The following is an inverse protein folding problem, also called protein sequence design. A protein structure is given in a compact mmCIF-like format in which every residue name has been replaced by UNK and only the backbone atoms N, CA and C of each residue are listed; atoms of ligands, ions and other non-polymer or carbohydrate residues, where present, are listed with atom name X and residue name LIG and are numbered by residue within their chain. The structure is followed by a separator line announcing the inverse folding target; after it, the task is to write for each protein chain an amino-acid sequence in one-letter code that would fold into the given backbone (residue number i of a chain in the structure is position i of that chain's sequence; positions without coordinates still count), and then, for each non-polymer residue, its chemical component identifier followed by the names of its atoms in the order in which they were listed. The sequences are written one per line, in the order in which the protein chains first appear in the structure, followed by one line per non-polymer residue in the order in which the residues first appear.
data_IF_651273570156
#
_entry.id   IF_651273570156
#
_cell.length_a   1.000
_cell.length_b   1.000
_cell.length_c   1.000
_cell.angle_alpha   90.00
_cell.angle_beta   90.00
_cell.angle_gamma   90.00
#
_symmetry.space_group_name_H-M   'P 1'
#
loop_
_entity.id
_entity.type
_entity.pdbx_description
1 polymer ?
#
# COMPACT_ATOMS: atom_id res chain seq x y z
N UNK A 1 -31.86 -16.46 -4.46
CA UNK A 1 -31.13 -16.08 -5.81
C UNK A 1 -29.29 -15.97 -5.10
N UNK A 2 -28.48 -16.56 -5.45
CA UNK A 2 -27.20 -16.55 -5.35
C UNK A 2 -26.87 -14.60 -5.65
N UNK A 3 -26.36 -14.25 -4.67
CA UNK A 3 -26.08 -12.88 -4.94
C UNK A 3 -24.98 -12.78 -6.36
N UNK A 4 -24.18 -14.01 -6.54
CA UNK A 4 -23.15 -13.43 -7.53
C UNK A 4 -21.92 -13.65 -7.62
N UNK A 5 -21.86 -13.46 -5.97
CA UNK A 5 -20.31 -13.23 -5.56
C UNK A 5 -19.96 -14.54 -5.09
N UNK A 6 -19.13 -14.98 -5.51
CA UNK A 6 -17.73 -16.36 -4.81
C UNK A 6 -17.21 -16.39 -3.80
N UNK A 7 -17.84 -15.78 -2.38
CA UNK A 7 -17.73 -16.11 -1.59
C UNK A 7 -16.33 -16.98 -1.15
N UNK A 8 -16.42 -18.11 -1.64
CA UNK A 8 -15.64 -19.25 -1.35
C UNK A 8 -14.05 -18.90 -2.11
N UNK A 9 -14.53 -18.35 -3.39
CA UNK A 9 -12.90 -17.52 -4.03
C UNK A 9 -12.20 -16.46 -2.72
N UNK A 10 -13.28 -15.76 -2.25
CA UNK A 10 -12.76 -14.72 -1.42
C UNK A 10 -12.19 -15.06 -0.36
N UNK A 11 -12.55 -16.01 -0.03
CA UNK A 11 -12.34 -16.52 1.64
C UNK A 11 -11.11 -17.41 1.52
N UNK A 12 -10.83 -17.92 0.29
CA UNK A 12 -9.41 -18.54 0.05
C UNK A 12 -8.22 -17.62 -0.19
N UNK A 13 -8.59 -16.79 -0.90
CA UNK A 13 -7.94 -15.63 -1.44
C UNK A 13 -7.74 -14.81 -0.05
N UNK A 14 -8.37 -14.53 1.06
CA UNK A 14 -7.81 -14.02 2.11
C UNK A 14 -7.12 -14.27 3.21
N UNK A 15 -7.65 -15.93 3.27
CA UNK A 15 -6.73 -17.26 4.35
C UNK A 15 -5.00 -17.38 3.66
N UNK A 16 -4.99 -17.17 2.45
CA UNK A 16 -3.18 -17.10 1.54
C UNK A 16 -2.60 -15.92 1.23
N UNK A 17 -3.20 -15.41 1.44
CA UNK A 17 -2.49 -13.71 2.04
C UNK A 17 -2.23 -13.04 3.41
N UNK A 18 -2.87 -13.86 3.68
CA UNK A 18 -2.95 -13.60 5.57
C UNK A 18 -2.33 -14.28 6.16
N UNK A 19 -2.35 -15.85 6.49
CA UNK A 19 -1.75 -16.68 7.03
C UNK A 19 0.00 -16.52 6.96
N UNK A 20 0.69 -16.75 5.56
CA UNK A 20 1.78 -16.22 5.38
C UNK A 20 2.52 -15.37 5.87
N UNK A 21 1.48 -14.18 5.66
CA UNK A 21 2.38 -12.71 5.96
C UNK A 21 2.41 -12.90 7.61
N UNK A 22 1.24 -13.15 8.32
CA UNK A 22 1.32 -12.98 9.55
C UNK A 22 2.56 -13.99 10.30
N UNK A 23 2.51 -15.03 9.83
CA UNK A 23 3.25 -16.18 10.41
C UNK A 23 4.91 -15.29 10.31
N UNK A 24 5.35 -14.87 8.84
CA UNK A 24 6.23 -14.02 8.32
C UNK A 24 6.63 -13.42 9.96
N UNK A 25 5.59 -12.05 9.89
CA UNK A 25 5.64 -10.90 10.70
C UNK A 25 5.62 -11.44 12.18
N UNK A 26 5.20 -12.53 12.73
CA UNK A 26 5.59 -13.18 13.65
C UNK A 26 6.93 -13.38 13.96
N UNK A 27 7.32 -14.19 12.57
CA UNK A 27 9.00 -15.03 13.50
C UNK A 27 9.89 -13.90 13.44
N UNK A 28 9.72 -12.89 12.02
CA UNK A 28 10.85 -11.49 12.50
C UNK A 28 10.22 -11.03 13.69
N UNK A 29 9.28 -10.75 14.31
CA UNK A 29 9.33 -10.30 15.56
C UNK A 29 9.81 -11.51 16.49
N UNK A 30 9.75 -12.32 16.43
CA UNK A 30 10.42 -13.19 17.93
C UNK A 30 11.95 -13.76 17.67
N UNK A 31 12.54 -13.24 16.40
CA UNK A 31 13.97 -13.40 16.22
C UNK A 31 14.65 -12.19 16.24
N UNK A 32 14.20 -10.93 15.45
CA UNK A 32 14.79 -9.62 15.59
C UNK A 32 14.22 -8.61 16.51
N UNK A 33 13.18 -8.97 17.47
CA UNK A 33 12.07 -7.66 17.88
C UNK A 33 11.35 -7.09 17.32
N UNK A 34 10.93 -5.90 17.65
CA UNK A 34 10.56 -4.76 17.06
C UNK A 34 11.89 -3.81 15.94
N UNK A 35 12.70 -4.27 16.64
CA UNK A 35 13.77 -3.14 15.94
C UNK A 35 13.88 -4.27 14.50
N UNK A 36 13.80 -5.36 14.09
CA UNK A 36 13.47 -6.22 13.18
C UNK A 36 14.29 -5.73 11.69
N UNK A 37 12.66 -4.65 11.80
CA UNK A 37 12.62 -3.03 10.43
C UNK A 37 14.04 -2.27 10.73
N UNK A 38 14.84 -2.15 11.13
CA UNK A 38 16.19 -1.37 11.08
C UNK A 38 17.30 -2.77 10.49
N UNK A 39 17.08 -3.09 10.27
CA UNK A 39 17.91 -4.39 9.38
C UNK A 39 17.46 -4.47 7.76
N UNK A 40 18.39 -4.17 6.49
CA UNK A 40 18.22 -4.18 5.19
C UNK A 40 17.59 -5.41 5.13
N UNK A 41 17.66 -6.57 5.87
CA UNK A 41 17.41 -8.08 5.38
C UNK A 41 16.06 -8.53 5.98
N UNK A 42 15.25 -7.58 7.21
CA UNK A 42 13.88 -8.22 7.46
C UNK A 42 13.22 -7.02 6.48
N UNK A 43 13.93 -6.11 5.93
CA UNK A 43 12.98 -4.75 4.86
C UNK A 43 12.93 -5.50 3.66
N UNK A 44 13.83 -5.99 3.61
CA UNK A 44 13.87 -7.31 1.81
C UNK A 44 12.38 -8.30 2.38
N UNK A 45 12.44 -9.19 3.28
CA UNK A 45 11.78 -9.90 3.77
C UNK A 45 10.03 -9.55 3.35
N UNK A 46 9.95 -7.98 4.34
CA UNK A 46 8.53 -7.54 4.02
C UNK A 46 7.78 -6.74 2.94
N UNK A 47 8.99 -6.53 2.10
CA UNK A 47 9.03 -6.16 0.69
C UNK A 47 8.78 -7.74 0.28
N UNK A 48 8.95 -8.84 -0.04
CA UNK A 48 8.69 -9.49 -0.44
C UNK A 48 7.15 -10.22 0.06
N UNK A 49 6.70 -10.36 1.16
CA UNK A 49 5.40 -10.12 1.64
C UNK A 49 4.72 -9.72 0.77
N UNK A 50 4.56 -8.70 0.05
CA UNK A 50 3.76 -7.68 -0.99
C UNK A 50 3.05 -8.67 -1.75
N UNK A 51 3.87 -9.78 -2.12
CA UNK A 51 3.66 -11.09 -2.99
C UNK A 51 2.48 -11.59 -2.83
N UNK A 52 1.81 -12.10 -1.50
CA UNK A 52 1.34 -12.88 -0.72
C UNK A 52 -0.15 -12.97 -1.14
N UNK A 53 -0.75 -11.85 -1.47
CA UNK A 53 -1.95 -11.76 -2.37
C UNK A 53 -1.78 -12.34 -2.91
N UNK A 54 -0.85 -11.95 -4.33
CA UNK A 54 -0.99 -12.92 -5.62
C UNK A 54 -1.01 -13.99 -5.22
N UNK A 55 -0.04 -14.88 -4.36
CA UNK A 55 -0.07 -16.44 -3.86
C UNK A 55 -1.86 -16.55 -4.11
N UNK A 56 -1.98 -15.90 -2.39
CA UNK A 56 -3.45 -16.08 -2.72
C UNK A 56 -4.67 -16.32 -3.92
N UNK A 57 -4.31 -15.32 -4.65
CA UNK A 57 -5.45 -15.37 -5.80
C UNK A 57 -4.70 -16.69 -6.56
N UNK A 58 -3.62 -16.99 -6.78
CA UNK A 58 -3.38 -18.41 -7.77
C UNK A 58 -4.10 -19.52 -6.80
N UNK A 59 -3.98 -19.44 -5.60
CA UNK A 59 -4.42 -20.40 -4.95
C UNK A 59 -5.86 -20.62 -4.97
N UNK A 60 -6.31 -19.50 -4.92
CA UNK A 60 -7.93 -19.24 -5.15
C UNK A 60 -8.51 -19.96 -6.35
N UNK A 61 -7.70 -19.29 -7.79
CA UNK A 61 -8.21 -19.99 -8.73
C UNK A 61 -7.92 -21.20 -9.46
N UNK A 62 -6.43 -21.85 -8.92
CA UNK A 62 -6.68 -23.24 -8.56
C UNK A 62 -7.67 -23.83 -7.70
N UNK A 63 -7.96 -23.73 -6.67
CA UNK A 63 -8.81 -24.46 -5.97
C UNK A 63 -10.07 -24.36 -6.14
N UNK A 64 -10.68 -22.99 -6.75
CA UNK A 64 -11.95 -23.33 -7.69
C UNK A 64 -12.16 -23.53 -8.90
N UNK A 65 -11.19 -24.15 -9.63
CA UNK A 65 -10.55 -24.96 -10.78
C UNK A 65 -11.05 -23.23 -12.05
N UNK A 66 -10.46 -22.11 -11.74
CA UNK A 66 -10.26 -21.69 -12.82
C UNK A 66 -9.22 -21.41 -13.60
N UNK A 67 -9.20 -20.93 -14.49
CA UNK A 67 -8.07 -21.10 -15.20
C UNK A 67 -7.29 -19.68 -14.95
N UNK A 68 -5.52 -20.23 -13.69
CA UNK A 68 -4.65 -19.14 -13.59
C UNK A 68 -4.40 -18.15 -14.23
N UNK A 69 -4.06 -18.80 -15.55
CA UNK A 69 -3.27 -17.51 -16.52
C UNK A 69 -4.30 -16.46 -17.07
N UNK A 70 -5.76 -17.24 -16.99
CA UNK A 70 -6.56 -16.05 -17.79
C UNK A 70 -7.20 -15.28 -16.40
N UNK A 71 -7.21 -15.65 -15.19
CA UNK A 71 -7.78 -15.41 -13.78
C UNK A 71 -6.73 -14.10 -13.46
N UNK A 72 -5.52 -14.35 -13.88
CA UNK A 72 -4.15 -13.35 -13.19
C UNK A 72 -3.93 -12.49 -14.70
N UNK A 73 -4.45 -12.68 -16.36
CA UNK A 73 -4.59 -11.84 -17.15
C UNK A 73 -5.81 -10.76 -16.51
N UNK A 74 -7.17 -11.38 -15.90
CA UNK A 74 -7.86 -10.20 -16.14
C UNK A 74 -7.74 -9.72 -14.66
N UNK A 75 -7.45 -10.00 -13.66
CA UNK A 75 -6.93 -9.20 -12.27
C UNK A 75 -5.99 -8.21 -12.47
N UNK A 76 -5.07 -8.78 -13.52
CA UNK A 76 -3.56 -7.66 -13.52
C UNK A 76 -3.83 -6.89 -14.35
N UNK A 77 -2.30 -6.31 -14.79
CA UNK A 77 -2.34 -5.34 -15.04
C UNK A 77 -2.84 -4.77 -17.03
N UNK A 78 -3.69 -3.88 -16.83
CA UNK A 78 -4.80 -3.75 -18.33
C UNK A 78 -3.61 -2.67 -18.91
N UNK A 79 -3.34 -2.70 -19.95
CA UNK A 79 -2.54 -2.19 -21.28
C UNK A 79 -3.50 -1.85 -21.83
N UNK A 80 -4.30 -0.41 -21.62
CA UNK A 80 -5.19 0.25 -22.85
C UNK A 80 -4.74 1.18 -23.31
N UNK A 81 -5.39 2.04 -24.20
CA UNK A 81 -5.40 3.66 -25.01
C UNK A 81 -4.86 4.68 -23.68
N UNK A 82 -5.78 4.65 -22.87
CA UNK A 82 -5.71 5.66 -21.43
C UNK A 82 -4.71 5.09 -20.68
N UNK A 83 -3.36 4.02 -20.61
CA UNK A 83 -2.34 3.46 -19.79
C UNK A 83 -1.62 4.83 -19.52
N UNK A 84 -1.20 5.31 -20.70
CA UNK A 84 -0.53 7.19 -20.35
C UNK A 84 -0.69 7.78 -19.18
N UNK A 85 -1.81 8.28 -19.39
CA UNK A 85 -2.67 9.48 -19.20
C UNK A 85 -3.24 9.21 -17.38
N UNK A 86 -3.42 7.32 -17.41
CA UNK A 86 -4.25 6.77 -15.80
C UNK A 86 -2.54 6.63 -15.04
N UNK A 87 -1.43 6.52 -15.57
CA UNK A 87 -0.22 6.49 -15.12
C UNK A 87 0.17 7.94 -14.66
N UNK A 88 0.40 8.71 -15.30
CA UNK A 88 0.38 10.29 -15.08
C UNK A 88 -0.35 10.76 -13.49
N UNK A 89 -1.69 10.72 -13.92
CA UNK A 89 -2.35 10.84 -13.07
C UNK A 89 -2.53 9.91 -11.44
N UNK A 90 -2.48 8.43 -11.44
CA UNK A 90 -1.81 7.73 -10.46
C UNK A 90 -0.58 8.69 -9.64
N UNK A 91 0.45 8.62 -10.38
CA UNK A 91 1.81 9.22 -9.91
C UNK A 91 1.59 10.90 -9.59
N UNK A 92 0.47 11.38 -9.95
CA UNK A 92 0.08 13.15 -9.17
C UNK A 92 -0.42 12.92 -8.06
N UNK A 93 -1.32 12.00 -8.29
CA UNK A 93 -2.04 11.99 -6.84
C UNK A 93 -1.95 12.44 -5.46
N UNK A 94 -0.40 11.82 -5.04
CA UNK A 94 -0.36 11.92 -4.01
C UNK A 94 0.72 12.98 -3.77
N UNK A 95 1.11 14.20 -4.71
CA UNK A 95 1.28 15.44 -4.90
C UNK A 95 0.52 16.21 -4.59
N UNK A 96 -0.86 15.84 -5.35
CA UNK A 96 -1.80 16.80 -5.05
C UNK A 96 -2.20 16.42 -3.21
N UNK A 97 -2.46 15.59 -3.02
CA UNK A 97 -2.96 15.41 -1.84
C UNK A 97 -1.77 16.14 -1.04
N UNK A 98 -0.48 16.19 -1.12
CA UNK A 98 0.50 16.65 -0.32
C UNK A 98 0.37 18.03 -0.56
N UNK A 99 -0.15 19.19 -1.43
CA UNK A 99 0.00 20.17 -1.40
C UNK A 99 -1.39 20.45 -1.03
N UNK A 100 -2.44 19.38 -1.25
CA UNK A 100 -3.68 20.06 -0.84
C UNK A 100 -3.67 20.00 1.28
N UNK A 101 -3.12 19.27 1.47
CA UNK A 101 -2.76 18.62 3.17
C UNK A 101 -2.22 20.21 3.53
N UNK A 102 -0.75 20.57 3.07
CA UNK A 102 -0.35 21.93 3.35
C UNK A 102 -1.00 22.80 3.41
N UNK A 103 -2.01 23.41 2.15
CA UNK A 103 -2.64 24.74 2.09
C UNK A 103 -3.73 24.10 3.58
N UNK A 104 -4.55 22.92 3.53
CA UNK A 104 -5.26 23.08 4.78
C UNK A 104 -4.51 23.09 5.91
N UNK A 105 -3.19 22.69 6.19
CA UNK A 105 -2.51 23.41 7.44
C UNK A 105 -2.38 24.64 7.69
N UNK A 106 -2.07 25.54 6.80
CA UNK A 106 -2.07 26.46 6.70
C UNK A 106 -3.51 27.64 6.93
N UNK A 107 -4.53 26.77 6.86
CA UNK A 107 -5.67 27.40 7.00
C UNK A 107 -6.41 27.39 8.46
N UNK A 108 -5.74 26.32 9.08
CA UNK A 108 -6.13 25.89 10.23
C UNK A 108 -5.13 26.30 11.31
N UNK A 109 -4.37 26.96 10.76
CA UNK A 109 -3.11 27.95 11.67
C UNK A 109 -2.36 26.65 12.06
N UNK A 110 -2.31 25.46 11.65
CA UNK A 110 -1.29 24.30 11.94
C UNK A 110 0.28 24.66 11.32
N UNK A 111 1.20 24.75 11.95
CA UNK A 111 2.67 24.70 11.79
C UNK A 111 2.94 23.80 11.35
N UNK A 112 3.24 24.49 9.59
CA UNK A 112 3.73 23.59 8.72
C UNK A 112 5.58 23.93 8.80
N UNK A 113 6.54 22.92 8.74
CA UNK A 113 8.01 23.02 8.33
C UNK A 113 8.28 22.30 7.43
N UNK A 114 9.19 22.69 6.26
CA UNK A 114 9.94 21.69 5.74
C UNK A 114 10.17 19.96 6.43
N UNK A 115 10.00 19.43 6.18
CA UNK A 115 10.25 17.95 6.47
C UNK A 115 11.67 17.71 6.38
N UNK A 116 12.34 18.35 5.74
CA UNK A 116 14.09 18.47 5.62
C UNK A 116 14.61 19.40 6.99
N UNK A 117 14.00 19.87 7.13
CA UNK A 117 14.65 20.66 8.50
C UNK A 117 15.18 19.67 9.52
N UNK A 118 14.34 18.32 9.67
CA UNK A 118 14.63 17.69 10.61
C UNK A 118 16.09 16.56 10.41
N UNK A 119 16.17 16.51 9.20
CA UNK A 119 17.80 16.17 8.62
C UNK A 119 18.68 16.68 8.24
N UNK A 120 18.65 17.94 8.29
CA UNK A 120 19.53 18.41 7.07
C UNK A 120 20.45 18.79 8.15
N UNK A 121 20.27 19.48 9.37
CA UNK A 121 21.11 19.76 10.44
C UNK A 121 22.68 18.38 10.97
N UNK A 122 22.11 17.07 10.52
CA UNK A 122 22.71 15.86 10.31
C UNK A 122 23.81 15.51 9.31
N UNK A 123 23.14 16.05 8.44
CA UNK A 123 23.83 15.98 6.80
C UNK A 123 25.66 16.63 7.03
N UNK A 124 26.57 15.56 6.49
CA UNK A 124 27.81 16.33 6.11
C UNK A 124 27.76 17.84 5.82
N UNK A 125 28.66 18.38 6.23
CA UNK A 125 29.20 19.92 5.99
C UNK A 125 29.14 20.16 4.41
N UNK A 126 29.89 19.06 3.50
CA UNK A 126 30.42 19.02 2.07
C UNK A 126 28.89 18.71 1.43
N UNK A 127 28.06 18.07 1.82
CA UNK A 127 26.20 18.66 1.24
C UNK A 127 25.70 19.66 1.53
N UNK A 128 25.51 19.83 2.79
CA UNK A 128 25.43 21.24 3.58
C UNK A 128 25.36 22.49 2.37
N UNK A 129 26.87 22.51 1.73
CA UNK A 129 27.46 23.53 0.73
C UNK A 129 27.09 23.51 -0.47
N UNK A 130 26.40 21.90 -0.62
CA UNK A 130 25.99 21.93 -2.29
C UNK A 130 24.35 21.89 -2.39
N UNK A 131 23.72 22.03 -1.09
CA UNK A 131 22.32 21.40 -1.14
C UNK A 131 21.90 22.77 -0.18
N UNK A 132 20.64 23.41 -0.25
CA UNK A 132 20.22 23.96 0.24
C UNK A 132 18.87 23.32 0.87
N UNK A 133 18.32 23.46 1.93
CA UNK A 133 16.69 22.86 2.35
C UNK A 133 15.85 22.78 1.26
N UNK A 134 15.75 23.69 0.60
CA UNK A 134 14.56 23.51 -0.57
C UNK A 134 15.25 23.17 -1.87
N UNK A 135 16.72 22.79 -2.37
CA UNK A 135 17.14 22.13 -3.21
C UNK A 135 17.08 20.69 -2.67
N UNK A 136 17.20 20.35 -1.41
CA UNK A 136 16.84 18.83 -0.79
C UNK A 136 15.90 18.03 -0.70
N UNK A 137 14.42 19.19 -0.55
CA UNK A 137 13.42 18.93 -0.62
C UNK A 137 12.82 18.42 -1.79
N UNK A 138 13.00 19.03 -2.91
CA UNK A 138 13.24 18.87 -4.40
C UNK A 138 13.76 17.88 -4.77
N UNK A 139 14.54 17.17 -4.84
CA UNK A 139 15.24 16.07 -4.81
C UNK A 139 14.46 15.03 -4.31
N UNK A 140 14.08 15.05 -2.57
CA UNK A 140 13.38 14.17 -2.16
C UNK A 140 12.29 13.47 -2.90
N UNK A 141 11.51 14.69 -3.38
CA UNK A 141 10.13 15.16 -3.82
C UNK A 141 10.54 14.21 -5.33
N UNK A 142 11.45 14.07 -6.06
CA UNK A 142 12.04 13.79 -7.38
C UNK A 142 12.04 12.19 -7.17
N UNK A 143 12.95 11.68 -6.18
CA UNK A 143 13.53 10.90 -5.63
C UNK A 143 12.12 9.63 -5.33
N UNK A 144 11.14 10.24 -4.80
CA UNK A 144 10.06 9.82 -4.30
C UNK A 144 9.09 9.40 -5.36
N UNK A 145 8.89 10.04 -6.52
CA UNK A 145 8.16 9.92 -7.56
C UNK A 145 8.87 8.94 -9.06
N UNK A 146 10.72 8.74 -8.91
CA UNK A 146 11.39 7.65 -9.43
C UNK A 146 10.93 6.95 -8.97
N UNK A 147 10.55 6.45 -7.42
CA UNK A 147 10.92 5.09 -6.71
C UNK A 147 9.36 4.82 -6.94
N UNK A 148 8.61 5.49 -6.79
CA UNK A 148 7.18 5.01 -7.19
C UNK A 148 6.78 4.88 -7.91
N UNK A 149 7.30 5.62 -9.46
CA UNK A 149 6.87 4.43 -10.80
C UNK A 149 7.57 3.13 -11.35
N UNK A 150 8.94 3.44 -10.17
CA UNK A 150 9.75 1.87 -10.28
C UNK A 150 9.34 0.64 -10.12
N UNK A 151 10.31 1.22 -8.39
CA UNK A 151 10.13 -0.55 -7.94
C UNK A 151 8.98 -0.95 -6.99
N UNK A 152 8.95 0.72 -6.72
CA UNK A 152 7.40 0.38 -5.60
C UNK A 152 6.10 -0.03 -6.78
N UNK A 153 5.94 0.28 -8.01
CA UNK A 153 4.97 -0.52 -8.77
C UNK A 153 5.22 -1.75 -8.86
N UNK A 154 6.43 -2.25 -8.73
CA UNK A 154 6.97 -3.90 -8.85
C UNK A 154 6.20 -4.30 -7.83
N UNK A 155 6.53 -4.01 -7.26
CA UNK A 155 6.25 -4.80 -5.71
C UNK A 155 4.78 -4.43 -5.13
N UNK A 156 3.91 -3.39 -5.50
CA UNK A 156 2.13 -3.33 -5.31
C UNK A 156 1.82 -4.34 -6.22
N UNK A 157 2.42 -4.54 -7.26
CA UNK A 157 1.44 -5.14 -8.27
C UNK A 157 1.09 -6.70 -7.67
N UNK A 158 1.76 -6.91 -6.89
CA UNK A 158 1.43 -8.51 -6.05
C UNK A 158 0.84 -8.39 -5.07
N UNK A 159 0.00 -6.72 -4.89
CA UNK A 159 -1.02 -6.66 -3.70
C UNK A 159 -2.63 -6.09 -4.25
N UNK A 160 -1.76 -5.61 -5.21
CA UNK A 160 -3.12 -4.86 -6.56
C UNK A 160 -3.89 -6.03 -6.99
N UNK A 161 -3.22 -7.02 -7.21
CA UNK A 161 -3.93 -7.90 -8.12
C UNK A 161 -4.90 -9.07 -6.89
N UNK A 162 -4.63 -9.18 -6.22
CA UNK A 162 -5.37 -9.69 -4.55
C UNK A 162 -6.78 -8.55 -4.29
N UNK A 163 -6.26 -7.16 -3.95
CA UNK A 163 -6.92 -6.05 -3.18
C UNK A 163 -7.96 -5.46 -4.42
N UNK A 164 -7.37 -4.70 -5.25
CA UNK A 164 -8.02 -4.20 -6.26
C UNK A 164 -8.57 -5.14 -8.20
N UNK A 165 -7.70 -6.34 -8.18
CA UNK A 165 -8.64 -7.47 -9.02
C UNK A 165 -9.57 -8.08 -8.59
N UNK A 166 -8.97 -9.31 -7.70
CA UNK A 166 -9.83 -10.38 -7.41
C UNK A 166 -11.11 -9.76 -6.63
N UNK A 167 -10.95 -9.19 -5.32
CA UNK A 167 -11.55 -8.59 -4.52
C UNK A 167 -12.60 -8.21 -4.69
N UNK A 168 -11.86 -6.58 -5.59
CA UNK A 168 -13.18 -5.88 -5.97
C UNK A 168 -13.83 -6.14 -7.15
N UNK A 169 -13.63 -7.57 -8.12
CA UNK A 169 -14.17 -8.05 -9.12
C UNK A 169 -15.29 -8.34 -8.68
N UNK A 170 -14.94 -9.68 -7.05
CA UNK A 170 -16.09 -10.26 -6.90
C UNK A 170 -16.91 -9.50 -5.87
N UNK A 171 -16.90 -8.61 -4.83
CA UNK A 171 -17.64 -7.83 -4.60
C UNK A 171 -18.62 -6.92 -5.20
N UNK A 172 -17.86 -6.26 -6.32
CA UNK A 172 -18.65 -5.30 -7.28
C UNK A 172 -19.88 -5.99 -7.66
N UNK A 173 -20.07 -7.28 -7.76
CA UNK A 173 -21.48 -7.87 -8.49
C UNK A 173 -22.63 -7.71 -7.36
N UNK A 174 -22.17 -7.49 -6.01
CA UNK A 174 -23.58 -7.31 -5.04
C UNK A 174 -23.30 -5.91 -4.84
N UNK A 175 -22.15 -5.42 -4.04
CA UNK A 175 -22.24 -4.06 -3.64
C UNK A 175 -21.59 -2.81 -4.08
N UNK A 176 -22.05 -1.26 -4.15
CA UNK A 176 -21.74 -0.01 -4.44
C UNK A 176 -20.25 -0.14 -4.33
N UNK A 177 -19.65 0.85 -5.31
CA UNK A 177 -18.57 1.03 -4.92
C UNK A 177 -17.82 1.73 -3.60
N UNK A 178 -18.63 2.01 -3.34
CA UNK A 178 -18.12 2.77 -1.47
C UNK A 178 -18.01 1.34 -0.52
N UNK A 179 -19.32 0.70 -0.21
CA UNK A 179 -19.42 -0.17 0.08
C UNK A 179 -17.91 -1.24 -0.19
N UNK A 180 -18.13 -1.58 -1.54
CA UNK A 180 -16.63 -2.32 -1.75
C UNK A 180 -15.52 -1.85 -0.99
N UNK A 181 -15.28 -0.87 -1.54
CA UNK A 181 -14.16 0.36 -0.99
C UNK A 181 -13.38 0.02 0.39
N UNK A 182 -14.77 0.43 1.05
CA UNK A 182 -14.91 0.03 2.73
C UNK A 182 -14.04 -1.32 3.26
N UNK A 183 -14.63 -2.86 2.60
CA UNK A 183 -14.21 -3.79 2.42
C UNK A 183 -13.53 -3.96 2.66
N UNK A 184 -12.67 -3.55 1.32
CA UNK A 184 -11.87 -4.14 0.93
C UNK A 184 -10.47 -2.81 1.75
N UNK A 185 -10.71 -1.73 2.11
CA UNK A 185 -9.90 -0.89 2.77
C UNK A 185 -9.91 -1.39 4.01
N UNK A 186 -10.66 -2.27 4.94
CA UNK A 186 -10.38 -2.94 6.04
C UNK A 186 -9.91 -4.01 5.69
N UNK A 187 -10.12 -4.77 5.03
CA UNK A 187 -9.26 -6.39 4.78
C UNK A 187 -7.93 -6.06 4.05
N UNK A 188 -7.78 -4.60 3.60
CA UNK A 188 -6.16 -4.42 3.75
C UNK A 188 -5.25 -3.52 4.44
N UNK A 189 -5.95 -2.88 5.45
CA UNK A 189 -5.74 -2.64 6.66
C UNK A 189 -5.19 -3.18 7.46
N UNK A 190 -6.25 -4.56 7.95
CA UNK A 190 -6.22 -5.22 9.00
C UNK A 190 -4.88 -6.20 8.42
N UNK A 191 -4.45 -6.57 7.05
CA UNK A 191 -3.51 -7.23 6.39
C UNK A 191 -1.52 -7.46 7.36
N UNK A 192 -2.16 -5.26 6.92
CA UNK A 192 -0.81 -4.80 7.69
C UNK A 192 -0.77 -4.80 9.47
N UNK A 193 -2.17 -4.76 9.69
CA UNK A 193 -1.88 -5.01 11.78
C UNK A 193 -1.21 -4.90 12.11
N UNK A 194 -0.14 -6.45 12.37
CA UNK A 194 0.66 -7.09 12.35
C UNK A 194 2.29 -6.09 12.63
N UNK A 195 2.31 -5.65 10.98
CA UNK A 195 3.39 -4.77 11.11
C UNK A 195 3.42 -3.06 11.60
N UNK A 196 2.12 -2.71 11.57
CA UNK A 196 1.73 -1.36 12.72
C UNK A 196 2.10 -2.08 14.35
N UNK A 197 1.48 -3.29 14.78
CA UNK A 197 1.33 -3.39 16.46
C UNK A 197 2.95 -3.82 16.59
N UNK A 198 3.56 -5.03 16.12
CA UNK A 198 4.83 -5.49 16.36
C UNK A 198 6.09 -4.71 16.23
N UNK A 199 6.17 -3.75 15.25
CA UNK A 199 7.49 -3.08 14.69
C UNK A 199 7.15 -1.66 14.79
N UNK A 200 5.65 -0.89 15.00
CA UNK A 200 5.42 0.26 14.87
C UNK A 200 5.36 1.19 13.12
N UNK A 201 4.94 0.24 12.13
CA UNK A 201 5.51 0.44 11.19
C UNK A 201 4.64 1.63 10.82
N UNK A 202 5.08 2.98 10.06
CA UNK A 202 4.41 3.97 10.27
C UNK A 202 3.98 5.11 11.41
N UNK A 203 3.62 4.37 12.79
CA UNK A 203 3.12 4.34 13.36
C UNK A 203 3.70 3.88 15.10
N UNK A 204 5.06 4.74 15.32
CA UNK A 204 6.13 4.40 16.07
C UNK A 204 5.66 4.74 17.83
N UNK A 205 4.77 5.61 17.81
CA UNK A 205 4.59 6.14 19.00
C UNK A 205 3.25 5.32 19.67
N UNK A 206 1.86 5.65 18.91
CA UNK A 206 0.56 5.02 19.05
C UNK A 206 -0.54 3.81 17.95
N UNK A 207 0.58 2.37 18.42
CA UNK A 207 0.56 1.70 17.44
C UNK A 207 -1.06 1.30 17.01
N UNK A 208 -1.72 1.28 18.27
CA UNK A 208 -3.41 1.43 18.41
C UNK A 208 -3.94 2.01 17.50
N UNK A 209 -3.74 3.29 18.12
CA UNK A 209 -4.81 4.52 17.03
C UNK A 209 -4.01 4.35 15.51
N UNK A 210 -2.73 3.97 15.36
CA UNK A 210 -2.12 3.68 14.07
C UNK A 210 -3.19 2.84 13.12
N UNK A 211 -4.04 1.99 13.91
CA UNK A 211 -4.38 1.21 12.47
C UNK A 211 -5.91 1.64 12.48
N UNK A 212 -6.34 2.70 13.60
CA UNK A 212 -7.78 3.10 12.55
C UNK A 212 -7.65 4.06 11.78
N UNK A 213 -6.49 4.86 11.87
CA UNK A 213 -6.04 5.76 11.42
C UNK A 213 -5.54 5.65 10.05
N UNK A 214 -4.70 4.39 9.68
CA UNK A 214 -4.49 3.29 8.57
C UNK A 214 -5.76 3.00 8.28
N UNK A 215 -6.34 2.35 9.01
CA UNK A 215 -8.10 1.42 8.14
C UNK A 215 -8.94 2.87 7.19
N UNK A 216 -8.90 3.78 7.71
CA UNK A 216 -9.30 5.23 7.27
C UNK A 216 -8.42 5.77 5.47
N UNK A 217 -7.24 6.03 5.87
CA UNK A 217 -6.56 6.01 4.60
C UNK A 217 -6.74 4.49 4.25
N UNK A 218 -6.24 3.37 3.94
CA UNK A 218 -7.05 2.64 3.17
C UNK A 218 -8.13 2.12 2.28
N UNK A 219 -8.91 2.79 2.90
CA UNK A 219 -10.47 2.76 2.81
C UNK A 219 -10.79 4.02 1.58
N UNK A 220 -9.61 5.15 1.86
CA UNK A 220 -10.01 6.23 0.92
C UNK A 220 -9.21 5.82 -0.77
N UNK A 221 -8.06 5.52 -0.03
CA UNK A 221 -7.01 4.91 -1.35
C UNK A 221 -7.74 3.52 -1.94
N UNK A 222 -8.26 2.73 -1.13
CA UNK A 222 -9.03 2.17 -2.33
C UNK A 222 -10.43 2.50 -3.24
N UNK A 223 -11.02 4.03 -2.44
CA UNK A 223 -12.11 4.04 -3.78
C UNK A 223 -11.28 4.72 -4.34
N UNK A 224 -10.12 5.79 -4.39
CA UNK A 224 -9.20 6.37 -5.50
C UNK A 224 -8.84 5.48 -6.56
N UNK A 225 -8.12 4.37 -5.75
CA UNK A 225 -7.73 3.45 -7.02
C UNK A 225 -8.42 2.34 -7.89
N UNK A 226 -9.97 2.50 -7.39
CA UNK A 226 -10.79 1.51 -7.19
C UNK A 226 -11.79 2.55 -9.22
N UNK A 227 -11.54 3.83 -9.15
CA UNK A 227 -12.22 4.56 -9.82
C UNK A 227 -10.89 4.82 -11.24
N UNK A 228 -10.07 4.91 -10.98
CA UNK A 228 -8.57 5.47 -11.98
C UNK A 228 -8.94 4.22 -13.18
#
# INVERSE_FOLDING_TARGET
MSDGVDYRRISVFLIAAYAPAYLMDFIIYLVGSERALASPFYQSLVAGRMYFPMLGVILSLLITKAGVKDGLKAYGLRIGKRFPQLLILGAMIPYLIYIVGIAYGYLIGFPITNPVEKIYPALPEEVKHLLSPSALLALSLISAFISGISLNTLLAIGEEIGWRGLMLDELRKRFSLPITSIIIGIAWSLWHAPLIILFGYNYPLNRLLGIFVYTAICIIWTYILSIL
#
